data_IF_696206200682
#
_entry.id   IF_696206200682
#
_cell.length_a   1.000
_cell.length_b   1.000
_cell.length_c   1.000
_cell.angle_alpha   90.00
_cell.angle_beta   90.00
_cell.angle_gamma   90.00
#
_symmetry.space_group_name_H-M   'P 1'
#
loop_
_entity.id
_entity.type
_entity.pdbx_description
1 polymer ?
#
# COMPACT_ATOMS: atom_id res chain seq x y z
N UNK A 1 -31.11 20.34 0.55
CA UNK A 1 -30.36 19.18 1.66
C UNK A 1 -28.74 19.24 1.12
N UNK A 2 -27.92 19.89 1.94
CA UNK A 2 -26.85 20.13 0.87
C UNK A 2 -25.86 19.05 1.74
N UNK A 3 -25.52 18.60 0.83
CA UNK A 3 -23.98 17.49 1.29
C UNK A 3 -23.06 17.93 2.04
N UNK A 4 -23.04 17.07 2.80
CA UNK A 4 -21.92 16.84 4.29
C UNK A 4 -20.69 16.59 3.63
N UNK A 5 -20.01 17.08 2.66
CA UNK A 5 -18.87 16.66 2.16
C UNK A 5 -17.82 17.64 2.17
N UNK A 6 -18.35 19.35 3.01
CA UNK A 6 -18.01 20.35 2.80
C UNK A 6 -17.05 20.11 4.42
N UNK A 7 -16.70 19.22 5.58
CA UNK A 7 -16.16 19.23 6.73
C UNK A 7 -14.78 17.91 6.83
N UNK A 8 -14.58 17.58 5.45
CA UNK A 8 -13.74 16.57 6.40
C UNK A 8 -12.12 17.13 5.94
N UNK A 9 -11.59 16.88 7.32
CA UNK A 9 -9.82 17.55 7.21
C UNK A 9 -8.77 16.99 6.01
N UNK A 10 -7.99 17.80 5.47
CA UNK A 10 -7.26 17.87 4.58
C UNK A 10 -6.56 16.53 4.74
N UNK A 11 -5.89 15.97 5.67
CA UNK A 11 -5.75 14.14 6.07
C UNK A 11 -7.14 13.27 5.09
N UNK A 12 -8.27 13.51 6.00
CA UNK A 12 -9.23 12.78 5.64
C UNK A 12 -9.72 12.78 3.77
N UNK A 13 -9.51 13.87 3.04
CA UNK A 13 -9.29 14.25 1.42
C UNK A 13 -7.76 13.42 1.43
N UNK A 14 -7.01 13.24 1.51
CA UNK A 14 -5.72 12.64 1.28
C UNK A 14 -6.22 10.91 1.58
N UNK A 15 -6.63 10.53 2.43
CA UNK A 15 -6.88 8.96 2.79
C UNK A 15 -8.11 8.97 1.73
N UNK A 16 -9.60 9.74 1.54
CA UNK A 16 -10.00 9.34 0.05
C UNK A 16 -9.58 8.89 -1.17
N UNK A 17 -8.28 9.14 -1.51
CA UNK A 17 -7.51 8.41 -2.69
C UNK A 17 -7.04 7.08 -2.46
N UNK A 18 -7.57 6.06 -1.44
CA UNK A 18 -7.31 4.73 -1.87
C UNK A 18 -7.85 4.45 -3.17
N UNK A 19 -7.48 4.01 -4.38
CA UNK A 19 -7.47 3.39 -5.25
C UNK A 19 -7.79 2.32 -5.08
N UNK A 20 -9.15 1.87 -6.03
CA UNK A 20 -9.59 0.16 -6.46
C UNK A 20 -9.24 0.49 -7.71
N UNK A 21 -8.60 -0.18 -8.13
CA UNK A 21 -8.40 -0.53 -9.87
C UNK A 21 -9.92 -1.44 -9.84
N UNK A 22 -10.94 -1.02 -10.22
CA UNK A 22 -11.94 -2.83 -10.65
C UNK A 22 -10.88 -2.81 -12.13
N UNK A 23 -11.21 -4.86 -11.92
CA UNK A 23 -11.01 -5.40 -13.40
C UNK A 23 -11.92 -6.04 -14.11
N UNK A 24 -12.15 -5.49 -14.74
CA UNK A 24 -13.85 -6.22 -15.95
C UNK A 24 -12.79 -7.05 -16.51
N UNK A 25 -13.80 -8.14 -16.37
CA UNK A 25 -13.48 -9.62 -16.82
C UNK A 25 -15.04 -9.28 -18.26
N UNK A 26 -14.15 -10.31 -19.26
CA UNK A 26 -14.97 -10.30 -20.54
C UNK A 26 -16.08 -10.10 -20.26
N UNK A 27 -17.17 -9.27 -20.12
CA UNK A 27 -17.96 -9.01 -21.05
C UNK A 27 -17.83 -8.00 -22.02
N UNK A 28 -19.15 -8.52 -23.36
CA UNK A 28 -18.96 -7.60 -24.76
C UNK A 28 -19.38 -6.28 -24.57
N UNK A 29 -18.92 -5.46 -23.91
CA UNK A 29 -19.35 -4.08 -24.08
C UNK A 29 -18.16 -3.49 -24.36
N UNK A 30 -18.66 -3.40 -25.77
CA UNK A 30 -17.72 -1.92 -26.77
C UNK A 30 -17.60 -1.14 -25.80
N UNK A 31 -16.23 -0.87 -24.83
CA UNK A 31 -16.35 0.76 -24.44
C UNK A 31 -15.98 1.85 -25.37
N UNK A 32 -16.95 2.03 -26.19
CA UNK A 32 -16.28 3.25 -27.22
C UNK A 32 -15.71 4.21 -26.36
N UNK A 33 -14.61 4.36 -26.87
CA UNK A 33 -13.70 5.47 -26.49
C UNK A 33 -14.13 6.64 -27.57
N UNK A 34 -14.09 7.97 -26.62
CA UNK A 34 -15.59 9.54 -27.24
C UNK A 34 -14.63 9.63 -28.51
N UNK A 35 -15.06 9.21 -29.75
CA UNK A 35 -13.98 9.24 -31.10
C UNK A 35 -14.40 10.68 -31.41
N UNK A 36 -14.86 11.57 -31.03
CA UNK A 36 -15.34 13.10 -31.24
C UNK A 36 -13.64 13.90 -30.91
N UNK A 37 -12.68 13.64 -29.90
CA UNK A 37 -11.91 13.95 -29.94
C UNK A 37 -10.38 13.73 -30.43
N UNK A 38 -9.85 14.83 -31.03
CA UNK A 38 -8.29 13.98 -31.28
C UNK A 38 -7.41 13.81 -30.73
N UNK A 39 -6.82 12.88 -30.15
CA UNK A 39 -6.18 12.00 -29.43
C UNK A 39 -5.18 12.41 -29.99
N UNK A 40 -3.77 12.63 -29.16
CA UNK A 40 -2.39 12.55 -29.56
C UNK A 40 -1.77 11.34 -28.80
N UNK A 41 -0.86 10.51 -29.38
CA UNK A 41 -0.27 9.46 -29.05
C UNK A 41 1.00 9.97 -28.86
N UNK A 42 1.66 9.70 -27.60
CA UNK A 42 2.96 9.56 -27.72
C UNK A 42 3.50 7.70 -26.96
N UNK A 43 4.75 7.26 -27.76
CA UNK A 43 4.91 6.09 -28.22
C UNK A 43 6.68 5.80 -27.72
N UNK A 44 6.93 4.83 -26.73
CA UNK A 44 8.12 4.60 -26.20
C UNK A 44 8.04 2.81 -26.91
N UNK A 45 9.26 2.52 -26.08
CA UNK A 45 9.62 0.91 -26.03
C UNK A 45 8.60 0.20 -25.87
N UNK A 46 8.06 0.02 -24.89
CA UNK A 46 7.21 -0.89 -24.28
C UNK A 46 5.77 -0.24 -23.90
N UNK A 47 5.42 1.20 -24.32
CA UNK A 47 4.21 1.61 -24.23
C UNK A 47 3.67 2.83 -25.72
N UNK A 48 2.31 2.57 -25.65
CA UNK A 48 1.82 3.43 -26.19
C UNK A 48 0.55 4.47 -25.12
N UNK A 49 0.95 5.72 -25.52
CA UNK A 49 -0.06 6.44 -24.56
C UNK A 49 -0.91 7.55 -25.27
N UNK A 50 -2.19 7.31 -25.23
CA UNK A 50 -3.04 8.09 -26.08
C UNK A 50 -3.69 9.05 -25.05
N UNK A 51 -3.67 10.14 -25.53
CA UNK A 51 -4.38 11.24 -24.47
C UNK A 51 -5.18 12.81 -25.16
N UNK A 52 -5.87 13.43 -24.00
CA UNK A 52 -6.55 15.06 -24.61
C UNK A 52 -6.09 15.81 -23.39
N UNK A 53 -5.67 15.25 -22.47
CA UNK A 53 -5.39 16.16 -21.41
C UNK A 53 -3.58 16.59 -21.79
N UNK A 54 -3.46 17.21 -20.77
CA UNK A 54 -2.23 18.12 -21.00
C UNK A 54 -1.07 17.46 -21.06
N UNK A 55 0.09 17.84 -21.98
CA UNK A 55 0.82 16.77 -22.61
C UNK A 55 2.08 16.22 -21.48
N UNK A 56 2.47 17.12 -20.55
CA UNK A 56 3.18 17.00 -19.51
C UNK A 56 2.82 15.87 -18.47
N UNK A 57 1.15 15.50 -18.39
CA UNK A 57 1.00 14.35 -17.90
C UNK A 57 1.04 12.82 -18.37
N UNK A 58 1.08 12.90 -19.90
CA UNK A 58 1.44 12.07 -20.85
C UNK A 58 3.15 12.04 -20.47
N UNK A 59 4.16 13.01 -20.57
CA UNK A 59 5.23 12.42 -20.43
C UNK A 59 5.05 11.93 -19.37
N UNK A 60 5.06 12.05 -17.84
CA UNK A 60 4.96 11.48 -16.87
C UNK A 60 5.04 10.15 -17.00
N UNK A 61 3.70 9.75 -17.36
CA UNK A 61 3.29 8.62 -17.72
C UNK A 61 4.07 7.91 -18.45
N UNK A 62 4.71 8.11 -19.28
CA UNK A 62 5.47 7.47 -20.15
C UNK A 62 7.05 6.82 -19.07
N UNK A 63 7.46 8.01 -18.89
CA UNK A 63 8.62 7.87 -18.36
C UNK A 63 8.20 7.27 -16.98
N UNK A 64 7.37 7.26 -15.97
CA UNK A 64 6.98 6.49 -14.43
C UNK A 64 6.92 4.97 -15.27
N UNK A 65 6.28 4.64 -16.49
CA UNK A 65 6.11 3.78 -17.00
C UNK A 65 7.15 2.76 -17.62
N UNK A 66 8.40 3.09 -18.21
CA UNK A 66 9.42 2.76 -18.28
C UNK A 66 10.16 2.47 -17.90
N UNK A 67 10.56 3.38 -16.74
CA UNK A 67 11.04 2.79 -15.64
C UNK A 67 11.40 2.25 -14.55
N UNK A 68 9.52 1.60 -14.53
CA UNK A 68 9.04 0.89 -13.97
C UNK A 68 8.83 -0.32 -14.78
N UNK A 69 8.45 -0.69 -16.26
CA UNK A 69 8.50 -2.30 -16.83
C UNK A 69 9.45 -3.25 -16.05
N UNK A 70 10.62 -3.00 -16.25
CA UNK A 70 11.72 -4.08 -16.37
C UNK A 70 11.71 -4.30 -14.55
N UNK A 71 11.32 -3.99 -13.78
CA UNK A 71 11.23 -4.43 -12.42
C UNK A 71 10.04 -5.32 -12.62
N UNK A 72 8.55 -5.12 -12.81
CA UNK A 72 7.42 -5.35 -13.17
C UNK A 72 7.46 -7.01 -13.89
N UNK A 73 8.80 -6.95 -14.92
CA UNK A 73 9.19 -7.88 -15.13
C UNK A 73 10.12 -8.65 -15.10
N UNK A 74 11.06 -8.07 -14.61
CA UNK A 74 11.65 -9.10 -13.72
C UNK A 74 11.03 -9.95 -12.35
N UNK A 75 9.68 -9.51 -11.85
CA UNK A 75 9.00 -10.09 -10.85
C UNK A 75 8.02 -11.16 -11.79
N UNK A 76 7.49 -10.81 -12.57
CA UNK A 76 6.27 -11.51 -13.35
C UNK A 76 6.53 -12.36 -14.18
N UNK A 77 7.69 -12.21 -14.95
CA UNK A 77 8.27 -12.26 -16.57
C UNK A 77 7.59 -11.54 -17.49
N UNK A 78 8.26 -11.62 -18.65
CA UNK A 78 7.98 -10.61 -19.68
C UNK A 78 6.64 -10.79 -20.25
N UNK A 79 5.74 -10.07 -21.06
CA UNK A 79 4.90 -10.03 -22.25
C UNK A 79 5.47 -9.43 -23.29
N UNK A 80 4.72 -10.04 -24.18
CA UNK A 80 5.35 -9.46 -25.65
C UNK A 80 3.93 -7.85 -26.30
N UNK A 81 4.63 -7.60 -26.89
CA UNK A 81 3.83 -6.39 -27.50
C UNK A 81 3.65 -5.31 -26.69
N UNK A 82 3.48 -4.06 -26.92
CA UNK A 82 3.17 -2.67 -26.38
C UNK A 82 2.18 -2.32 -25.08
N UNK A 83 1.82 -1.74 -24.44
CA UNK A 83 0.69 -1.57 -23.53
C UNK A 83 0.20 -0.35 -23.73
N UNK A 84 -1.41 -0.03 -24.18
CA UNK A 84 -2.09 0.84 -24.54
C UNK A 84 -2.15 1.61 -22.89
N UNK A 85 -1.52 2.61 -22.77
CA UNK A 85 -2.34 3.87 -21.95
C UNK A 85 -3.27 4.64 -22.16
N UNK A 86 -4.63 4.78 -21.70
CA UNK A 86 -5.03 6.32 -22.22
C UNK A 86 -6.10 6.39 -20.95
N UNK A 87 -5.36 8.51 -21.29
CA UNK A 87 -5.20 9.08 -20.02
C UNK A 87 -6.66 9.82 -20.58
N UNK A 88 -7.37 10.06 -20.04
CA UNK A 88 -8.83 10.45 -19.88
C UNK A 88 -9.19 11.47 -19.06
N UNK A 89 -10.00 12.59 -19.85
CA UNK A 89 -9.91 13.68 -18.35
C UNK A 89 -11.22 13.59 -18.09
N UNK A 90 -11.23 13.73 -16.60
CA UNK A 90 -12.28 13.55 -15.44
C UNK A 90 -13.87 13.77 -15.59
N UNK A 91 -14.16 14.62 -16.43
CA UNK A 91 -15.71 14.48 -17.56
C UNK A 91 -15.97 12.93 -18.12
N UNK A 92 -14.86 12.71 -19.18
CA UNK A 92 -15.57 11.73 -20.16
C UNK A 92 -15.34 10.02 -19.29
N UNK A 93 -14.61 10.21 -18.51
CA UNK A 93 -14.07 8.87 -17.80
C UNK A 93 -15.52 8.29 -17.28
N UNK A 94 -16.72 9.14 -17.31
CA UNK A 94 -17.92 8.19 -16.73
C UNK A 94 -18.64 7.88 -17.89
N UNK A 95 -18.30 7.99 -19.39
CA UNK A 95 -19.10 7.69 -20.73
C UNK A 95 -18.00 6.71 -20.67
N UNK A 96 -17.11 6.29 -21.04
CA UNK A 96 -16.08 5.42 -20.88
C UNK A 96 -15.99 4.28 -20.45
N UNK A 97 -16.69 3.71 -19.11
CA UNK A 97 -16.90 2.22 -18.68
C UNK A 97 -18.34 2.13 -17.72
N UNK A 98 -19.26 1.51 -17.30
CA UNK A 98 -19.99 1.51 -16.25
C UNK A 98 -19.61 1.37 -15.31
N UNK A 99 -19.34 2.07 -14.49
CA UNK A 99 -18.61 1.79 -12.67
C UNK A 99 -18.29 2.41 -12.43
N UNK A 100 -18.30 2.28 -10.73
CA UNK A 100 -18.57 3.42 -9.84
C UNK A 100 -17.93 4.60 -9.69
N UNK A 101 -18.20 5.35 -8.97
CA UNK A 101 -17.70 6.72 -8.70
C UNK A 101 -16.56 7.34 -8.35
N UNK A 102 -15.79 6.23 -8.09
CA UNK A 102 -14.65 6.19 -7.47
C UNK A 102 -13.33 6.02 -7.50
N UNK A 103 -12.97 5.25 -9.10
CA UNK A 103 -12.12 3.87 -9.30
C UNK A 103 -11.30 5.52 -10.05
N UNK A 104 -10.11 5.25 -9.98
CA UNK A 104 -8.99 6.24 -10.82
C UNK A 104 -8.05 5.72 -11.90
N UNK A 105 -8.31 3.98 -11.90
CA UNK A 105 -7.87 3.65 -13.19
C UNK A 105 -8.63 2.49 -13.28
N UNK A 106 -8.19 1.54 -14.34
CA UNK A 106 -8.52 0.54 -14.85
C UNK A 106 -7.69 -0.29 -15.78
N UNK A 107 -6.84 -1.82 -15.54
CA UNK A 107 -6.68 -2.53 -16.39
C UNK A 107 -7.90 -3.18 -17.41
N UNK A 108 -7.01 -3.97 -18.45
CA UNK A 108 -7.74 -4.51 -19.26
C UNK A 108 -6.93 -5.48 -19.74
N UNK A 109 -6.22 -6.39 -19.03
CA UNK A 109 -5.16 -7.26 -19.08
C UNK A 109 -5.01 -8.04 -20.56
N UNK A 110 -5.93 -8.63 -20.48
CA UNK A 110 -6.50 -9.46 -22.61
C UNK A 110 -5.73 -8.41 -23.23
N UNK A 111 -6.19 -7.10 -23.26
CA UNK A 111 -6.06 -6.00 -24.13
C UNK A 111 -4.91 -5.24 -24.06
N UNK A 112 -4.52 -5.23 -22.83
CA UNK A 112 -2.90 -4.76 -22.69
C UNK A 112 -3.36 -3.20 -22.49
N UNK A 113 -4.40 -3.04 -21.87
CA UNK A 113 -4.76 -1.65 -22.04
C UNK A 113 -5.35 -0.95 -20.88
N UNK A 114 -4.51 -0.26 -19.91
CA UNK A 114 -4.74 0.45 -19.42
C UNK A 114 -6.21 1.79 -19.42
N UNK A 115 -7.24 2.50 -18.64
CA UNK A 115 -7.56 3.48 -18.62
C UNK A 115 -7.22 4.26 -17.27
N UNK A 116 -6.82 5.68 -17.58
CA UNK A 116 -6.34 6.41 -16.46
C UNK A 116 -7.51 7.76 -16.83
N UNK A 117 -7.94 7.87 -15.05
CA UNK A 117 -8.52 9.43 -15.09
C UNK A 117 -7.84 10.26 -14.81
N UNK A 118 -7.56 11.25 -15.82
CA UNK A 118 -6.29 12.30 -15.27
C UNK A 118 -7.00 13.11 -13.96
N UNK A 119 -5.71 13.05 -13.24
CA UNK A 119 -6.08 13.53 -11.98
C UNK A 119 -5.24 14.99 -11.79
N UNK A 120 -5.20 15.71 -12.74
CA UNK A 120 -4.63 17.12 -12.94
C UNK A 120 -5.63 18.27 -12.02
N UNK A 121 -6.86 17.80 -11.51
CA UNK A 121 -7.02 18.99 -11.03
C UNK A 121 -7.16 18.40 -9.19
N UNK A 122 -6.12 17.95 -8.62
CA UNK A 122 -6.07 17.29 -7.34
C UNK A 122 -4.52 17.39 -6.76
N UNK A 123 -4.79 18.24 -5.84
CA UNK A 123 -3.49 18.04 -5.37
C UNK A 123 -2.06 16.86 -5.15
N UNK A 124 -1.05 17.04 -5.77
CA UNK A 124 -0.11 15.40 -5.84
C UNK A 124 -0.71 14.54 -6.90
N UNK A 125 -1.11 15.26 -8.04
CA UNK A 125 -1.40 14.60 -9.39
C UNK A 125 -0.35 13.50 -9.50
N UNK A 126 0.85 14.38 -9.36
CA UNK A 126 1.82 13.45 -9.97
C UNK A 126 1.99 12.02 -9.56
N UNK A 127 2.18 12.05 -8.28
CA UNK A 127 2.90 11.27 -7.36
C UNK A 127 1.48 10.18 -7.03
N UNK A 128 0.58 10.36 -7.02
CA UNK A 128 -1.26 9.59 -7.36
C UNK A 128 -0.98 8.77 -8.80
N UNK A 129 -0.81 9.47 -9.74
CA UNK A 129 -0.74 9.05 -11.25
C UNK A 129 0.61 7.91 -11.62
N UNK A 130 1.84 8.52 -10.66
CA UNK A 130 2.50 7.40 -10.69
C UNK A 130 2.26 6.11 -10.04
N UNK A 131 1.95 6.07 -9.06
CA UNK A 131 1.12 5.28 -8.16
C UNK A 131 0.14 4.23 -8.63
N UNK A 132 -1.15 4.84 -9.31
CA UNK A 132 -1.86 4.33 -10.20
C UNK A 132 -1.15 3.95 -11.20
N UNK A 133 -0.36 4.13 -12.12
CA UNK A 133 0.14 3.78 -13.25
C UNK A 133 0.78 1.73 -13.04
N UNK A 134 1.45 2.25 -12.08
CA UNK A 134 2.43 1.06 -11.31
C UNK A 134 1.55 0.28 -11.18
N UNK A 135 0.76 0.37 -10.41
CA UNK A 135 -0.14 -0.55 -10.25
C UNK A 135 -1.04 -1.66 -10.99
N UNK A 136 -1.47 -0.34 -12.32
CA UNK A 136 -2.50 -1.15 -13.12
C UNK A 136 -1.46 -1.39 -13.90
N UNK A 137 -0.17 -1.15 -14.30
CA UNK A 137 1.01 -1.92 -15.24
C UNK A 137 1.08 -3.46 -14.68
N UNK A 138 1.05 -4.22 -13.31
CA UNK A 138 1.49 -5.35 -12.45
C UNK A 138 0.33 -5.89 -13.09
N UNK A 139 -1.09 -5.40 -12.95
CA UNK A 139 -2.17 -6.21 -13.25
C UNK A 139 -2.31 -6.49 -15.21
N UNK A 140 -1.66 -5.85 -16.02
CA UNK A 140 -1.68 -5.61 -17.06
C UNK A 140 -0.66 -7.54 -17.32
N UNK A 141 0.42 -6.96 -16.73
CA UNK A 141 1.58 -8.08 -16.87
C UNK A 141 0.68 -9.10 -16.07
N UNK A 142 0.55 -9.33 -14.72
CA UNK A 142 -0.28 -10.72 -13.91
C UNK A 142 -1.50 -11.07 -14.84
N UNK A 143 -1.92 -10.69 -15.70
CA UNK A 143 -3.26 -10.86 -16.17
C UNK A 143 -2.98 -11.51 -17.23
N UNK A 144 -2.23 -10.93 -18.43
CA UNK A 144 -1.30 -11.74 -19.35
C UNK A 144 -0.77 -12.89 -19.34
N UNK A 145 -0.43 -13.01 -18.15
CA UNK A 145 0.12 -14.44 -17.63
C UNK A 145 -0.38 -15.59 -17.58
N UNK A 146 -2.00 -15.18 -16.45
CA UNK A 146 -2.64 -15.84 -16.05
C UNK A 146 -3.29 -16.36 -17.28
N UNK A 147 -4.05 -15.09 -18.41
CA UNK A 147 -4.97 -15.76 -19.20
C UNK A 147 -6.52 -16.12 -18.75
N UNK A 148 -6.63 -16.96 -19.90
CA UNK A 148 -8.47 -17.66 -19.53
C UNK A 148 -8.38 -18.17 -17.65
N UNK A 149 -7.16 -18.25 -17.29
CA UNK A 149 -7.31 -18.69 -15.56
C UNK A 149 -7.73 -17.35 -14.85
N UNK A 150 -8.25 -16.50 -15.18
CA UNK A 150 -7.92 -14.94 -14.42
C UNK A 150 -9.15 -15.23 -13.08
N UNK A 151 -10.29 -15.89 -13.87
CA UNK A 151 -10.94 -15.59 -13.03
C UNK A 151 -11.05 -16.65 -11.73
N UNK A 152 -9.94 -17.90 -11.55
CA UNK A 152 -10.18 -18.79 -11.10
C UNK A 152 -9.16 -17.90 -9.80
N UNK A 153 -8.34 -16.95 -10.09
CA UNK A 153 -7.20 -15.88 -9.23
C UNK A 153 -8.03 -15.59 -8.02
N UNK A 154 -7.65 -16.15 -6.59
CA UNK A 154 -8.28 -15.07 -5.77
C UNK A 154 -8.19 -13.85 -5.37
N UNK A 155 -9.13 -12.62 -5.46
CA UNK A 155 -9.08 -11.28 -5.28
C UNK A 155 -7.95 -10.46 -4.47
N UNK A 156 -7.66 -11.30 -3.11
CA UNK A 156 -6.92 -11.10 -2.60
C UNK A 156 -5.83 -11.12 -2.82
N UNK A 157 -5.08 -11.95 -3.63
CA UNK A 157 -3.70 -12.21 -4.26
C UNK A 157 -3.42 -11.47 -5.44
N UNK A 158 -4.17 -11.11 -6.70
CA UNK A 158 -4.26 -10.09 -7.63
C UNK A 158 -4.26 -8.52 -6.74
N UNK A 159 -5.16 -8.16 -6.20
CA UNK A 159 -4.70 -6.92 -5.62
C UNK A 159 -3.68 -6.74 -4.83
N UNK A 160 -3.06 -7.92 -4.07
CA UNK A 160 -1.90 -8.05 -3.52
C UNK A 160 -0.31 -8.04 -3.98
N UNK A 161 -0.49 -8.77 -5.25
CA UNK A 161 0.56 -8.62 -6.06
C UNK A 161 0.68 -7.57 -6.68
N UNK A 162 -0.54 -6.80 -7.01
CA UNK A 162 -0.42 -5.28 -7.55
C UNK A 162 0.17 -4.40 -6.82
N UNK A 163 0.12 -4.24 -5.11
CA UNK A 163 -0.26 -3.29 -4.63
C UNK A 163 1.68 -3.98 -3.80
N UNK A 164 2.02 -5.12 -3.80
CA UNK A 164 3.55 -5.56 -3.57
C UNK A 164 4.24 -4.77 -4.81
N UNK A 165 3.83 -5.10 -6.21
CA UNK A 165 5.17 -5.31 -7.18
C UNK A 165 5.26 -3.62 -7.30
N UNK A 166 3.91 -2.93 -7.10
CA UNK A 166 3.90 -1.40 -7.09
C UNK A 166 4.65 -0.67 -6.24
N UNK A 167 5.11 -1.60 -5.12
CA UNK A 167 5.59 -0.41 -3.70
C UNK A 167 4.76 0.29 -3.33
N UNK A 168 3.16 -0.12 -3.27
CA UNK A 168 2.36 0.73 -2.56
C UNK A 168 2.06 0.71 -0.85
N UNK A 169 2.92 0.13 -0.47
CA UNK A 169 2.84 0.44 1.18
C UNK A 169 3.45 2.05 1.42
N UNK A 170 2.50 2.44 2.44
CA UNK A 170 1.98 3.42 3.29
C UNK A 170 1.82 3.65 4.50
N UNK A 171 2.37 4.48 5.43
CA UNK A 171 2.35 4.39 6.83
C UNK A 171 1.06 4.44 6.87
N UNK A 172 -0.14 4.86 6.55
CA UNK A 172 -1.39 4.39 6.71
C UNK A 172 -1.77 3.21 6.68
N UNK A 173 -1.42 2.42 5.71
CA UNK A 173 -1.46 1.03 5.65
C UNK A 173 -1.27 0.38 6.81
N UNK A 174 0.69 0.24 7.45
CA UNK A 174 0.99 -0.21 8.43
C UNK A 174 -0.21 -0.02 9.66
N UNK A 175 -0.53 1.76 9.93
CA UNK A 175 -1.28 1.93 10.84
C UNK A 175 -3.06 1.55 10.85
N UNK A 176 -3.33 0.80 9.99
CA UNK A 176 -4.40 0.46 9.59
C UNK A 176 -4.43 -1.11 9.94
N UNK A 177 -3.36 -1.78 9.32
CA UNK A 177 -3.09 -3.61 9.88
C UNK A 177 -2.88 -3.32 11.21
N UNK A 178 -2.18 -2.53 11.85
CA UNK A 178 -1.55 -2.29 13.18
C UNK A 178 -2.75 -2.63 14.28
N UNK A 179 -3.91 -1.45 13.77
CA UNK A 179 -5.07 -1.14 14.72
C UNK A 179 -6.09 -2.29 14.69
N UNK A 180 -6.25 -3.08 13.49
CA UNK A 180 -7.01 -4.25 13.37
C UNK A 180 -6.03 -5.79 13.61
N UNK A 181 -5.30 -5.63 13.70
CA UNK A 181 -4.39 -6.63 14.53
C UNK A 181 -4.84 -6.88 16.16
N UNK A 182 -4.40 -5.42 16.54
CA UNK A 182 -5.08 -5.23 18.32
C UNK A 182 -6.55 -5.73 18.18
N UNK A 183 -7.46 -5.01 17.42
CA UNK A 183 -8.69 -5.30 17.52
C UNK A 183 -9.65 -7.04 17.45
N UNK A 184 -8.20 -7.66 16.64
CA UNK A 184 -8.86 -8.70 16.01
C UNK A 184 -9.62 -9.45 15.24
N UNK A 185 -9.83 -7.64 14.03
CA UNK A 185 -10.68 -7.76 13.01
C UNK A 185 -10.36 -7.98 11.60
N UNK A 186 -9.02 -8.67 12.04
CA UNK A 186 -8.26 -9.22 10.51
C UNK A 186 -9.53 -10.44 9.99
N UNK A 187 -9.64 -10.26 8.47
CA UNK A 187 -10.22 -10.71 7.61
C UNK A 187 -9.67 -11.80 6.91
N UNK A 188 -10.36 -13.32 7.49
CA UNK A 188 -9.83 -14.31 6.56
C UNK A 188 -9.51 -14.10 5.12
N UNK A 189 -8.32 -14.64 4.74
CA UNK A 189 -8.33 -14.56 2.97
C UNK A 189 -8.67 -15.35 2.36
N UNK A 190 -9.71 -16.25 2.65
CA UNK A 190 -10.65 -17.08 2.16
C UNK A 190 -11.78 -16.54 1.70
N UNK A 191 -12.21 -15.24 2.75
CA UNK A 191 -13.12 -14.63 2.65
C UNK A 191 -13.04 -13.20 1.76
N UNK A 192 -11.67 -13.23 1.42
CA UNK A 192 -11.53 -12.09 0.28
C UNK A 192 -11.11 -12.62 -1.08
N UNK A 193 -11.20 -14.13 -1.00
CA UNK A 193 -11.28 -14.60 -2.60
C UNK A 193 -12.24 -14.38 -3.21
N UNK A 194 -13.21 -13.81 -3.38
CA UNK A 194 -14.22 -13.25 -4.47
C UNK A 194 -14.95 -11.96 -4.42
N UNK A 195 -14.70 -11.09 -3.44
CA UNK A 195 -14.57 -9.72 -2.88
C UNK A 195 -14.76 -9.54 -2.12
N UNK A 196 -14.51 -7.85 -2.17
CA UNK A 196 -13.90 -7.55 -1.06
C UNK A 196 -15.13 -6.64 -0.03
N UNK A 197 -14.93 -6.61 1.33
CA UNK A 197 -16.10 -6.33 1.90
C UNK A 197 -16.91 -4.92 1.71
N UNK A 198 -18.29 -4.43 1.65
CA UNK A 198 -18.48 -3.42 1.60
C UNK A 198 -18.15 -1.97 2.60
N UNK A 199 -18.20 -1.31 2.16
CA UNK A 199 -17.73 0.52 3.18
C UNK A 199 -16.23 0.26 3.13
N UNK A 200 -15.48 1.70 2.67
CA UNK A 200 -14.64 2.14 2.61
C UNK A 200 -13.17 1.43 3.78
N UNK A 201 -13.69 1.69 5.18
CA UNK A 201 -12.68 1.46 5.68
C UNK A 201 -12.23 -0.28 5.47
N UNK A 202 -13.29 -0.99 5.59
CA UNK A 202 -13.04 -2.35 5.58
C UNK A 202 -12.45 -3.11 3.83
N UNK A 203 -12.97 -2.05 3.12
CA UNK A 203 -12.14 -2.39 1.19
C UNK A 203 -10.66 -2.34 1.65
N UNK A 204 -10.54 -0.55 2.40
CA UNK A 204 -9.22 -0.63 2.99
C UNK A 204 -8.40 -1.55 3.36
N UNK A 205 -8.76 -1.92 4.96
CA UNK A 205 -8.13 -3.21 5.46
C UNK A 205 -8.16 -4.52 4.82
N UNK A 206 -9.10 -4.97 3.60
CA UNK A 206 -8.78 -5.65 2.58
C UNK A 206 -7.39 -5.97 1.64
N UNK A 207 -7.52 -4.87 0.93
CA UNK A 207 -5.90 -4.57 0.64
C UNK A 207 -4.86 -4.46 1.33
N UNK A 208 -4.95 -3.95 2.97
CA UNK A 208 -4.11 -3.99 3.52
C UNK A 208 -2.96 -5.32 3.62
N UNK A 209 -4.32 -5.95 3.90
CA UNK A 209 -4.49 -7.84 4.35
C UNK A 209 -3.09 -8.34 3.22
N UNK A 210 -4.24 -8.30 1.90
CA UNK A 210 -3.97 -8.60 0.46
C UNK A 210 -2.44 -8.51 0.41
N UNK A 211 -2.21 -7.26 0.29
CA UNK A 211 -0.50 -6.75 0.30
C UNK A 211 0.86 -7.43 1.48
N UNK A 212 0.12 -7.32 2.89
CA UNK A 212 0.77 -7.92 4.00
C UNK A 212 1.27 -9.21 3.27
N UNK A 213 0.43 -10.08 2.88
CA UNK A 213 0.42 -11.48 2.98
C UNK A 213 1.39 -12.10 1.60
N UNK A 214 0.63 -11.53 0.50
CA UNK A 214 2.20 -11.30 -0.28
C UNK A 214 3.57 -11.08 -0.13
N UNK A 215 3.39 -10.02 0.13
CA UNK A 215 4.72 -9.45 0.78
C UNK A 215 5.81 -10.33 1.67
N UNK A 216 4.43 -11.35 2.83
CA UNK A 216 5.35 -12.04 3.28
C UNK A 216 6.13 -13.22 2.15
N UNK A 217 5.24 -13.69 1.56
CA UNK A 217 5.86 -14.53 0.56
C UNK A 217 6.74 -14.33 0.21
N UNK A 218 6.89 -13.16 -0.96
CA UNK A 218 8.57 -12.55 -0.97
C UNK A 218 9.19 -12.82 -0.24
N UNK A 219 8.99 -11.58 0.88
CA UNK A 219 10.04 -12.20 2.12
C UNK A 219 10.18 -13.32 2.31
N UNK A 220 9.70 -14.23 3.15
CA UNK A 220 10.55 -15.34 3.40
C UNK A 220 11.22 -16.52 2.00
N UNK A 221 10.12 -16.30 0.93
CA UNK A 221 10.53 -17.20 -0.26
C UNK A 221 11.01 -16.67 -1.45
N UNK A 222 11.38 -15.69 -1.57
CA UNK A 222 11.54 -14.91 -2.78
C UNK A 222 10.74 -14.12 -3.72
N UNK A 223 10.84 -13.44 -4.85
CA UNK A 223 10.06 -13.01 -6.13
C UNK A 223 9.70 -14.26 -6.63
N UNK A 224 11.21 -15.16 -7.01
CA UNK A 224 11.06 -16.29 -7.71
C UNK A 224 9.88 -17.23 -7.36
N UNK A 225 8.88 -17.17 -6.43
CA UNK A 225 8.22 -17.82 -5.64
C UNK A 225 6.74 -17.26 -5.65
N UNK A 226 6.73 -15.86 -5.89
CA UNK A 226 5.54 -15.07 -6.45
C UNK A 226 5.84 -15.45 -8.13
N UNK A 227 6.51 -15.39 -8.72
CA UNK A 227 6.50 -16.15 -10.22
C UNK A 227 6.05 -17.26 -10.42
N UNK A 228 6.33 -17.72 -9.80
CA UNK A 228 6.10 -19.84 -9.37
C UNK A 228 4.33 -19.95 -9.16
N UNK A 229 4.26 -19.57 -8.12
CA UNK A 229 2.72 -19.23 -7.91
C UNK A 229 1.32 -18.69 -9.41
N UNK A 230 2.34 -17.57 -9.67
CA UNK A 230 1.54 -17.23 -10.85
C UNK A 230 1.09 -18.32 -12.44
N UNK A 231 2.43 -18.95 -12.49
CA UNK A 231 2.72 -19.54 -13.31
C UNK A 231 1.94 -21.31 -13.36
N UNK A 232 2.02 -21.39 -11.81
CA UNK A 232 0.75 -22.96 -11.49
C UNK A 232 -0.51 -22.40 -11.92
N UNK A 233 -0.84 -21.45 -11.48
CA UNK A 233 -2.35 -20.51 -11.24
C UNK A 233 -2.93 -20.58 -13.09
N UNK A 234 -1.54 -20.03 -14.65
CA UNK A 234 -2.06 -19.74 -15.46
C UNK A 234 -2.19 -21.57 -16.20
N UNK A 235 -1.54 -22.29 -15.15
CA UNK A 235 -1.53 -23.60 -15.49
C UNK A 235 -2.82 -23.90 -15.43
N UNK A 236 -3.77 -23.42 -14.54
CA UNK A 236 -5.37 -24.00 -14.78
C UNK A 236 -4.90 -24.40 -12.77
N UNK A 237 -3.90 -24.70 -12.09
CA UNK A 237 -3.89 -24.93 -10.78
C UNK A 237 -5.01 -23.96 -9.62
N UNK A 238 -5.48 -24.66 -8.99
CA UNK A 238 -6.31 -24.06 -7.71
C UNK A 238 -5.11 -23.16 -6.57
N UNK A 239 -4.99 -21.81 -6.06
CA UNK A 239 -4.68 -20.99 -5.39
C UNK A 239 -3.87 -22.54 -4.00
N UNK A 240 -4.67 -23.26 -3.60
CA UNK A 240 -3.97 -24.57 -2.82
C UNK A 240 -2.93 -25.12 -3.39
N UNK A 241 -3.23 -25.57 -4.20
CA UNK A 241 -2.02 -26.40 -5.23
C UNK A 241 -1.02 -25.36 -5.29
N UNK A 242 -0.97 -24.20 -5.91
CA UNK A 242 -0.04 -23.35 -6.30
C UNK A 242 1.02 -22.84 -5.04
N UNK A 243 0.03 -22.90 -3.65
CA UNK A 243 1.13 -22.29 -3.22
C UNK A 243 1.44 -23.82 -2.27
N UNK A 244 1.02 -24.99 -2.05
CA UNK A 244 1.60 -26.12 -2.00
C UNK A 244 2.84 -26.39 -2.12
N UNK A 245 2.95 -25.99 -3.80
CA UNK A 245 3.97 -26.46 -4.49
C UNK A 245 4.77 -25.88 -4.42
N UNK A 246 4.90 -24.34 -4.93
CA UNK A 246 5.80 -22.92 -5.03
C UNK A 246 6.51 -23.11 -3.37
N UNK A 247 5.62 -22.76 -2.13
CA UNK A 247 6.33 -22.72 -0.71
C UNK A 247 5.87 -23.39 0.09
N UNK A 248 5.44 -25.00 -0.21
CA UNK A 248 5.05 -25.75 0.59
C UNK A 248 4.26 -25.66 1.65
N UNK A 249 3.46 -24.85 1.86
CA UNK A 249 1.82 -24.76 2.58
C UNK A 249 0.56 -24.72 1.45
N UNK A 250 -0.32 -25.22 1.69
CA UNK A 250 -1.38 -24.20 1.41
C UNK A 250 -2.17 -23.77 2.16
N UNK A 251 -3.63 -22.91 1.57
CA UNK A 251 -3.65 -21.35 2.01
C UNK A 251 -4.65 -22.06 3.34
N UNK A 252 -4.44 -22.87 4.00
CA UNK A 252 -5.14 -22.41 5.18
C UNK A 252 -3.58 -22.26 6.41
N UNK A 253 -2.90 -23.30 6.28
CA UNK A 253 -1.60 -23.58 6.29
C UNK A 253 -0.81 -22.19 6.61
N UNK A 254 -0.70 -21.34 5.54
CA UNK A 254 -0.24 -20.09 5.02
C UNK A 254 -1.18 -19.10 5.55
N UNK A 255 -1.90 -18.93 5.81
CA UNK A 255 -3.24 -17.95 6.61
C UNK A 255 -2.26 -18.07 8.29
N UNK A 256 -2.51 -19.40 8.49
CA UNK A 256 -2.18 -19.36 10.11
C UNK A 256 -0.47 -19.15 10.47
N UNK A 257 0.52 -19.27 9.81
CA UNK A 257 1.83 -18.83 9.44
C UNK A 257 2.27 -17.18 9.74
N UNK A 258 0.73 -16.45 8.59
CA UNK A 258 1.18 -14.83 8.13
C UNK A 258 0.21 -14.73 9.47
N UNK A 259 -0.72 -14.99 10.04
CA UNK A 259 -1.54 -14.37 11.11
C UNK A 259 -0.55 -14.50 12.31
N UNK A 260 0.51 -15.69 12.39
CA UNK A 260 1.54 -15.18 13.99
C UNK A 260 2.31 -14.34 13.16
N UNK A 261 2.94 -14.11 12.12
CA UNK A 261 3.77 -13.20 11.51
C UNK A 261 3.47 -11.96 12.06
N UNK A 262 1.85 -11.73 11.71
CA UNK A 262 1.26 -10.39 12.01
C UNK A 262 1.17 -9.80 13.33
N UNK A 263 0.49 -10.94 14.41
CA UNK A 263 1.00 -10.69 15.93
C UNK A 263 2.45 -10.97 16.35
N UNK A 264 3.81 -11.11 15.78
CA UNK A 264 4.91 -11.03 16.26
C UNK A 264 5.14 -9.74 15.93
N UNK A 265 5.36 -9.27 14.73
CA UNK A 265 5.70 -8.02 14.64
C UNK A 265 4.56 -6.96 14.99
N UNK A 266 3.29 -6.96 15.38
CA UNK A 266 2.74 -5.92 16.07
C UNK A 266 2.69 -6.03 17.51
N UNK A 267 3.63 -7.07 18.05
CA UNK A 267 3.38 -7.48 19.23
C UNK A 267 4.23 -6.52 20.50
N UNK A 268 5.34 -6.25 20.09
CA UNK A 268 6.33 -5.00 20.76
C UNK A 268 5.91 -3.75 20.31
N UNK A 269 4.68 -3.58 19.57
CA UNK A 269 3.40 -2.09 19.77
C UNK A 269 2.62 -2.28 20.92
N UNK A 270 2.24 -3.31 21.29
CA UNK A 270 1.72 -3.70 22.19
C UNK A 270 1.92 -3.61 23.69
N UNK A 271 3.21 -4.16 23.76
CA UNK A 271 3.81 -3.54 24.80
C UNK A 271 4.43 -2.05 25.05
N UNK A 272 4.41 -1.03 24.49
CA UNK A 272 4.42 0.14 24.29
C UNK A 272 3.15 0.97 24.67
N UNK A 273 2.34 0.74 23.45
CA UNK A 273 0.69 0.94 23.74
C UNK A 273 -0.18 0.76 25.16
N UNK A 274 0.87 -0.49 26.29
CA UNK A 274 0.62 -0.79 27.62
C UNK A 274 0.32 1.03 28.21
N UNK A 275 -0.52 1.18 28.54
CA UNK A 275 -0.82 2.37 29.44
C UNK A 275 0.05 2.40 30.85
N UNK A 276 0.24 1.12 31.86
CA UNK A 276 1.12 0.79 32.30
C UNK A 276 2.70 0.76 32.02
N UNK A 277 3.10 0.74 30.94
CA UNK A 277 4.55 0.35 30.90
C UNK A 277 4.62 2.13 30.36
N UNK A 278 3.95 2.97 29.69
CA UNK A 278 3.86 4.34 29.78
C UNK A 278 4.25 5.05 30.95
N UNK A 279 2.99 4.85 31.95
CA UNK A 279 3.24 5.08 33.75
C UNK A 279 4.15 4.82 34.17
N UNK A 280 4.84 3.54 34.14
CA UNK A 280 6.08 3.08 34.74
C UNK A 280 7.16 3.80 34.03
N UNK A 281 7.52 4.29 33.01
CA UNK A 281 8.51 4.67 32.56
C UNK A 281 8.52 6.08 32.97
N UNK A 282 7.13 6.80 32.57
CA UNK A 282 7.28 8.37 33.28
C UNK A 282 7.82 8.41 35.29
N UNK A 283 7.10 7.13 35.50
CA UNK A 283 7.51 6.86 37.22
C UNK A 283 8.92 7.17 37.15
N UNK A 284 9.73 5.96 36.81
CA UNK A 284 11.26 5.61 36.90
C UNK A 284 11.72 7.03 36.12
N UNK A 285 11.39 8.06 34.83
CA UNK A 285 12.32 9.57 34.85
C UNK A 285 11.78 9.85 35.91
N UNK A 286 10.39 10.36 36.85
CA UNK A 286 10.69 11.39 37.88
C UNK A 286 11.38 10.81 39.37
N UNK A 287 11.31 9.35 39.15
CA UNK A 287 12.35 8.86 40.67
C UNK A 287 14.13 8.72 40.10
N UNK A 288 14.20 8.78 38.98
CA UNK A 288 15.58 9.17 38.41
C UNK A 288 15.96 10.95 38.63
N UNK A 289 15.06 11.77 38.18
CA UNK A 289 15.38 12.91 38.12
C UNK A 289 15.29 13.74 39.69
N UNK A 290 14.19 12.66 40.78
CA UNK A 290 14.30 13.39 42.03
C UNK A 290 16.11 12.80 42.33
N UNK A 291 16.39 11.81 42.18
CA UNK A 291 17.41 11.42 42.58
C UNK A 291 18.68 11.96 42.28
N UNK A 292 18.59 12.32 41.05
CA UNK A 292 19.62 12.94 40.57
C UNK A 292 19.41 14.35 41.01
N UNK A 293 18.53 14.93 41.58
CA UNK A 293 18.72 16.48 42.12
C UNK A 293 18.93 16.08 43.92
N UNK A 294 18.44 15.42 43.93
CA UNK A 294 18.53 15.03 45.65
C UNK A 294 20.50 15.00 45.84
N UNK A 295 20.80 14.12 45.00
CA UNK A 295 22.67 14.28 44.92
C UNK A 295 23.42 15.73 44.51
N UNK A 296 22.88 16.08 43.41
CA UNK A 296 22.89 17.60 43.50
C UNK A 296 23.19 18.58 44.13
N UNK A 297 21.72 18.43 44.88
CA UNK A 297 21.77 19.43 46.15
C UNK A 297 22.48 18.75 47.76
N UNK A 298 23.25 17.75 47.41
CA UNK A 298 24.15 17.37 48.84
C UNK A 298 25.27 17.62 47.90
N UNK A 299 26.00 17.43 46.79
CA UNK A 299 27.07 18.03 46.73
C UNK A 299 27.07 19.71 47.13
N UNK A 300 26.35 20.43 46.59
CA UNK A 300 26.21 22.09 46.91
C UNK A 300 26.42 22.82 48.64
N UNK A 301 25.68 21.69 49.39
CA UNK A 301 25.75 21.46 50.89
C UNK A 301 26.87 21.16 51.37
N UNK A 302 27.35 20.74 50.76
CA UNK A 302 29.05 20.00 51.11
C UNK A 302 30.31 21.12 51.08
N UNK A 303 29.64 21.85 49.82
CA UNK A 303 30.64 23.12 49.26
C UNK A 303 30.41 23.75 49.81
N UNK A 304 29.33 24.79 50.50
CA UNK A 304 28.86 25.67 51.36
C UNK A 304 29.21 25.52 52.79
N UNK A 305 29.47 24.38 53.23
CA UNK A 305 29.91 23.88 54.30
C UNK A 305 31.76 23.55 54.11
N UNK A 306 32.04 23.35 53.52
CA UNK A 306 33.50 23.47 53.12
C UNK A 306 34.39 25.47 52.83
N UNK A 307 33.22 25.79 52.34
CA UNK A 307 33.45 27.60 52.12
C UNK A 307 33.07 28.28 53.26
N UNK A 308 32.45 28.04 53.95
CA UNK A 308 31.84 28.78 55.11
C UNK A 308 33.15 28.08 56.32
N UNK A 309 33.58 26.72 56.78
CA UNK A 309 34.73 26.44 57.76
C UNK A 309 35.90 26.95 57.09
N UNK A 310 36.41 27.32 55.92
CA UNK A 310 37.58 27.83 55.63
C UNK A 310 37.38 29.25 55.64
N UNK A 311 36.02 29.99 55.72
CA UNK A 311 35.95 31.32 56.07
C UNK A 311 36.51 31.51 57.73
N UNK A 312 35.30 30.78 58.47
CA UNK A 312 35.76 30.90 59.68
C UNK A 312 37.25 30.15 60.37
N UNK A 313 37.87 29.60 59.74
CA UNK A 313 38.87 29.36 60.27
C UNK A 313 39.92 30.72 59.78
N UNK A 314 39.61 30.80 58.47
CA UNK A 314 40.68 32.25 58.54
C UNK A 314 40.19 33.56 59.18
N UNK A 315 39.05 33.70 59.98
CA UNK A 315 38.81 34.45 60.84
C UNK A 315 39.21 34.23 61.66
N UNK A 316 39.58 33.68 62.47
CA UNK A 316 40.34 33.17 63.61
C UNK A 316 41.45 33.14 63.64
N UNK A 317 42.19 33.08 62.55
CA UNK A 317 43.91 33.47 62.18
C UNK A 317 44.22 35.11 62.27
N UNK A 318 43.34 35.67 62.28
CA UNK A 318 43.20 37.26 61.68
C UNK A 318 43.65 38.04 63.13
#
# INVERSE_FOLDING_TARGET
MTSGYDNLTLTQKIVSIIITAVILFSTSLTSTLPQSEKWQILESENFIIHYTAEHNQAIILQRVSENFYKRATDMLGTITGKIDIWLISGRDFRATAPIQDWAVGYAYPQKRRIVIKDPSFVENSKLELARVVKHEIVHIIFGARIGDQMENVPLWFNEGIAMYGSEEWSYGHYWLMLTNVFSKSIIPLNQLSHQFPEGKGLAQLAYAESFSAVSMIARDHGDEKLREITDLLAMGEDLDNALMFAIGMNLTQFQQEWMRYLTQNYKWLSILSSSMILWGAVSLIVVWAYLRRRRLKRMKITEWEEEENQQDEFFREL
#
